data_IF_070440065072
#
_entry.id   IF_070440065072
#
_cell.length_a   1.000
_cell.length_b   1.000
_cell.length_c   1.000
_cell.angle_alpha   90.00
_cell.angle_beta   90.00
_cell.angle_gamma   90.00
#
_symmetry.space_group_name_H-M   'P 1'
#
loop_
_entity.id
_entity.type
_entity.pdbx_description
1 polymer ?
#
# COMPACT_ATOMS: atom_id res chain seq x y z
N UNK A 1 -6.23 17.36 -13.01
CA UNK A 1 -6.08 15.77 -13.01
C UNK A 1 -7.20 15.46 -11.58
N UNK A 2 -7.94 14.79 -11.44
CA UNK A 2 -8.59 14.29 -10.71
C UNK A 2 -7.89 13.43 -9.04
N UNK A 3 -8.23 14.25 -8.20
CA UNK A 3 -7.60 13.48 -7.19
C UNK A 3 -8.61 11.82 -7.15
N UNK A 4 -7.32 10.57 -6.44
CA UNK A 4 -7.70 9.55 -6.13
C UNK A 4 -8.53 9.13 -4.82
N UNK A 5 -7.38 10.29 -3.72
CA UNK A 5 -7.76 10.09 -2.53
C UNK A 5 -7.77 11.76 -2.15
N UNK A 6 -8.41 11.84 -1.26
CA UNK A 6 -8.99 12.96 -0.50
C UNK A 6 -9.63 12.68 0.98
N UNK A 7 -8.32 13.80 1.63
CA UNK A 7 -8.38 13.74 2.88
C UNK A 7 -8.33 15.30 3.58
N UNK A 8 -9.49 15.00 4.70
CA UNK A 8 -9.96 16.75 5.28
C UNK A 8 -10.53 16.47 6.62
N UNK A 9 -9.22 17.02 7.07
CA UNK A 9 -9.09 17.09 8.60
C UNK A 9 -9.06 16.04 9.37
N UNK A 10 -8.69 15.10 8.57
CA UNK A 10 -8.71 13.17 9.46
C UNK A 10 -7.92 13.23 10.66
N UNK A 11 -8.80 13.19 11.64
CA UNK A 11 -8.15 12.96 13.03
C UNK A 11 -7.97 11.28 13.38
N UNK A 12 -7.12 10.62 14.42
CA UNK A 12 -7.43 9.41 15.17
C UNK A 12 -6.84 9.34 16.36
N UNK A 13 -7.64 9.56 17.61
CA UNK A 13 -7.35 9.32 18.67
C UNK A 13 -7.42 7.56 19.66
N UNK A 14 -6.24 7.20 19.41
CA UNK A 14 -6.89 5.73 20.10
C UNK A 14 -7.24 6.14 21.80
N UNK A 15 -7.97 5.51 22.47
CA UNK A 15 -8.86 5.60 24.07
C UNK A 15 -8.34 4.25 24.61
N UNK A 16 -8.32 4.16 26.03
CA UNK A 16 -8.27 3.32 27.01
C UNK A 16 -9.59 2.56 27.10
N UNK A 17 -9.37 1.45 27.95
CA UNK A 17 -10.31 0.49 27.98
C UNK A 17 -11.99 2.02 28.82
N UNK A 18 -10.67 2.58 29.49
CA UNK A 18 -12.31 3.92 30.22
C UNK A 18 -12.23 4.98 28.84
N UNK A 19 -12.16 4.61 28.03
CA UNK A 19 -12.80 5.67 27.19
C UNK A 19 -11.62 6.61 26.80
N UNK A 20 -10.28 7.26 27.83
CA UNK A 20 -9.23 8.52 28.20
C UNK A 20 -8.37 8.10 27.01
N UNK A 21 -8.28 9.48 26.09
CA UNK A 21 -7.51 9.94 24.50
C UNK A 21 -6.10 9.08 25.22
N UNK A 22 -5.69 7.82 24.72
CA UNK A 22 -4.11 7.01 25.15
C UNK A 22 -2.99 7.88 24.06
N UNK A 23 -3.52 7.84 22.49
CA UNK A 23 -2.24 8.18 21.81
C UNK A 23 -3.03 8.74 20.81
N UNK A 24 -2.81 10.09 20.50
CA UNK A 24 -3.40 10.77 19.13
C UNK A 24 -2.30 10.33 17.88
N UNK A 25 -3.43 9.68 16.88
CA UNK A 25 -2.57 8.90 15.73
C UNK A 25 -2.30 9.75 14.45
N UNK A 26 -3.67 10.31 14.53
CA UNK A 26 -4.13 11.73 13.48
C UNK A 26 -4.46 12.85 13.80
N UNK A 27 -3.62 13.85 13.42
CA UNK A 27 -3.97 15.64 14.19
C UNK A 27 -4.22 16.30 12.86
N UNK A 28 -5.89 16.29 12.68
CA UNK A 28 -6.57 17.05 10.99
C UNK A 28 -5.48 16.94 10.25
N UNK A 29 -5.08 15.38 10.02
CA UNK A 29 -4.56 15.54 8.23
C UNK A 29 -5.18 15.98 7.52
N UNK A 30 -5.12 16.66 6.60
CA UNK A 30 -5.44 17.17 5.30
C UNK A 30 -4.13 16.90 3.87
N UNK A 31 -4.78 16.11 2.84
CA UNK A 31 -3.79 16.08 1.64
C UNK A 31 -4.63 14.99 0.84
N UNK A 32 -4.10 15.12 -0.26
CA UNK A 32 -4.42 14.87 -1.49
C UNK A 32 -3.98 13.85 -2.41
N UNK A 33 -4.12 12.81 -3.54
CA UNK A 33 -3.82 12.45 -4.14
C UNK A 33 -4.10 12.05 -5.30
N UNK A 34 -3.44 12.55 -6.14
CA UNK A 34 -3.48 12.38 -7.77
C UNK A 34 -3.48 11.70 -8.70
N UNK A 35 -4.99 10.91 -9.48
CA UNK A 35 -4.54 9.79 -10.32
C UNK A 35 -3.34 9.53 -11.13
N UNK A 36 -2.45 8.29 -11.01
CA UNK A 36 -1.40 8.16 -11.59
C UNK A 36 0.08 8.37 -11.23
N UNK A 37 -0.28 9.07 -10.19
CA UNK A 37 1.14 9.14 -9.59
C UNK A 37 1.57 8.38 -8.59
N UNK A 38 2.50 7.93 -7.92
CA UNK A 38 3.28 7.53 -6.74
C UNK A 38 3.50 8.86 -5.69
N UNK A 39 2.54 8.37 -4.65
CA UNK A 39 2.77 8.89 -3.48
C UNK A 39 3.59 8.96 -2.23
N UNK A 40 4.11 9.52 -1.78
CA UNK A 40 4.81 9.19 -0.13
C UNK A 40 4.33 9.34 0.83
N UNK A 41 4.28 8.75 1.86
CA UNK A 41 3.99 9.15 3.27
C UNK A 41 5.46 8.44 3.75
N UNK A 42 5.92 9.17 4.34
CA UNK A 42 7.31 9.81 4.91
C UNK A 42 6.89 9.48 6.15
N UNK A 43 7.86 9.02 7.02
CA UNK A 43 7.80 9.46 8.52
C UNK A 43 8.20 8.32 9.40
N UNK A 44 9.13 8.90 10.87
CA UNK A 44 9.21 7.52 11.87
C UNK A 44 8.25 6.46 12.07
N UNK A 45 8.51 5.50 12.54
CA UNK A 45 7.55 4.39 13.24
C UNK A 45 7.01 5.31 14.25
N UNK A 46 5.21 4.55 14.36
CA UNK A 46 4.41 5.71 15.37
C UNK A 46 4.41 6.71 14.81
N UNK A 47 4.53 7.64 13.81
CA UNK A 47 3.56 8.81 13.11
C UNK A 47 2.48 8.91 12.18
N UNK A 48 1.64 7.64 12.11
CA UNK A 48 0.74 7.67 11.72
C UNK A 48 0.05 7.03 10.44
N UNK A 49 1.25 6.86 9.38
CA UNK A 49 1.27 6.06 8.10
C UNK A 49 0.57 5.04 8.13
N UNK A 50 0.82 3.94 8.76
CA UNK A 50 -0.14 2.82 8.53
C UNK A 50 -1.70 3.27 9.09
N UNK A 51 -1.85 3.99 9.84
CA UNK A 51 -3.61 4.43 10.74
C UNK A 51 -3.82 5.04 9.78
N UNK A 52 -3.28 5.83 8.65
CA UNK A 52 -4.04 6.45 7.38
C UNK A 52 -4.09 5.77 6.69
N UNK A 53 -3.09 4.49 6.18
CA UNK A 53 -3.98 3.70 5.20
C UNK A 53 -5.00 3.02 5.22
N UNK A 54 -4.87 2.15 7.07
CA UNK A 54 -6.45 1.61 7.87
C UNK A 54 -7.33 2.69 7.84
N UNK A 55 -7.26 3.49 7.63
CA UNK A 55 -8.58 4.78 7.67
C UNK A 55 -9.14 4.72 6.03
N UNK A 56 -8.31 4.49 5.01
CA UNK A 56 -8.41 4.38 3.61
C UNK A 56 -8.84 3.73 3.21
N UNK A 57 -8.75 2.52 3.99
CA UNK A 57 -9.32 0.91 3.46
C UNK A 57 -10.72 0.78 4.09
N UNK A 58 -10.80 1.52 5.35
CA UNK A 58 -12.07 1.42 6.41
C UNK A 58 -12.09 0.57 7.10
N UNK A 59 -11.00 -0.22 7.79
CA UNK A 59 -10.21 -0.92 8.48
C UNK A 59 -10.24 -0.13 9.89
N UNK A 60 -10.20 1.05 10.05
CA UNK A 60 -10.06 1.89 11.09
C UNK A 60 -10.94 3.19 10.90
N UNK A 61 -12.06 3.72 11.63
CA UNK A 61 -13.08 4.24 11.53
C UNK A 61 -11.94 5.79 12.44
N UNK A 62 -12.01 6.69 11.86
CA UNK A 62 -11.43 8.02 12.10
C UNK A 62 -12.38 8.84 13.30
N UNK A 63 -12.08 9.54 14.30
CA UNK A 63 -12.06 10.04 15.33
C UNK A 63 -13.26 11.72 14.87
N UNK A 64 -12.45 12.18 13.59
CA UNK A 64 -13.03 13.07 13.20
C UNK A 64 -12.50 13.43 11.63
N UNK A 65 -13.22 14.11 10.97
CA UNK A 65 -12.56 14.23 9.45
C UNK A 65 -13.03 13.10 8.46
N UNK A 66 -12.77 13.75 7.33
CA UNK A 66 -13.29 12.72 6.22
C UNK A 66 -11.81 12.02 5.30
N UNK A 67 -12.39 10.69 4.57
CA UNK A 67 -11.58 10.68 3.62
C UNK A 67 -12.27 9.74 2.54
N UNK A 68 -12.40 10.43 1.40
CA UNK A 68 -12.82 10.21 0.21
C UNK A 68 -11.77 9.17 -0.42
N UNK A 69 -11.91 7.39 -1.20
CA UNK A 69 -11.41 7.36 -2.31
C UNK A 69 -11.78 6.79 -3.40
N UNK A 70 -11.65 7.03 -4.42
CA UNK A 70 -12.19 6.73 -5.79
C UNK A 70 -13.40 7.25 -6.06
N UNK A 71 -13.67 8.35 -5.02
CA UNK A 71 -15.22 8.71 -5.38
C UNK A 71 -16.05 8.20 -4.20
N UNK A 72 -15.41 7.35 -3.72
CA UNK A 72 -16.11 6.98 -2.24
C UNK A 72 -15.69 7.38 -1.02
N UNK A 73 -16.42 7.64 0.03
CA UNK A 73 -16.26 7.23 1.22
C UNK A 73 -15.15 6.58 1.70
N UNK A 74 -15.02 6.47 2.44
CA UNK A 74 -13.59 5.33 2.97
C UNK A 74 -14.37 4.58 3.97
N UNK A 75 -15.05 4.60 4.28
CA UNK A 75 -16.00 3.59 4.66
C UNK A 75 -16.96 2.36 4.23
N UNK A 76 -16.99 3.13 2.77
CA UNK A 76 -17.74 1.90 1.94
C UNK A 76 -16.98 0.69 1.61
N UNK A 77 -16.87 -0.35 2.07
CA UNK A 77 -16.34 -1.35 1.58
C UNK A 77 -16.34 -1.88 -0.04
N UNK A 78 -17.00 -1.18 -0.68
CA UNK A 78 -17.03 -1.95 -2.36
C UNK A 78 -16.00 -1.11 -3.13
N UNK A 79 -15.08 -0.01 -2.44
CA UNK A 79 -14.14 0.47 -2.80
C UNK A 79 -13.02 -0.43 -3.23
N UNK A 80 -13.11 -1.18 -2.24
CA UNK A 80 -12.06 -2.11 -1.80
C UNK A 80 -11.77 -2.89 -3.22
N UNK A 81 -12.77 -3.01 -4.14
CA UNK A 81 -12.79 -4.20 -4.95
C UNK A 81 -11.76 -3.94 -6.61
N UNK A 82 -11.42 -2.13 -5.84
CA UNK A 82 -10.06 -1.83 -6.73
C UNK A 82 -9.33 -1.14 -6.35
N UNK A 83 -9.26 -1.52 -4.97
CA UNK A 83 -7.89 -1.25 -4.45
C UNK A 83 -7.08 -2.44 -3.92
N UNK A 84 -5.76 -2.48 -4.29
CA UNK A 84 -4.74 -3.17 -4.01
C UNK A 84 -3.78 -3.18 -2.45
N UNK A 85 -3.92 -3.71 -1.79
CA UNK A 85 -3.04 -3.39 -0.71
C UNK A 85 -2.02 -4.71 -0.06
N UNK A 86 -0.79 -4.12 0.22
CA UNK A 86 0.31 -4.73 0.60
C UNK A 86 0.41 -4.34 2.35
N UNK A 87 0.12 -4.87 2.97
CA UNK A 87 0.68 -4.88 4.62
C UNK A 87 2.36 -5.03 4.73
N UNK A 88 2.75 -4.26 5.78
CA UNK A 88 4.16 -3.91 6.57
C UNK A 88 4.30 -5.75 6.37
N UNK A 89 3.62 -6.47 7.10
CA UNK A 89 3.56 -7.55 7.53
C UNK A 89 2.55 -8.68 6.54
N UNK A 90 3.00 -9.21 5.59
CA UNK A 90 1.77 -10.18 5.02
C UNK A 90 1.36 -11.30 5.97
N UNK A 91 0.07 -11.45 6.27
CA UNK A 91 -0.10 -12.60 7.09
C UNK A 91 -0.78 -13.65 5.82
N UNK A 92 0.83 -13.97 4.76
CA UNK A 92 0.09 -15.43 3.98
C UNK A 92 -0.16 -16.31 4.55
N UNK A 93 -0.98 -17.71 3.91
CA UNK A 93 -0.53 -18.85 4.14
C UNK A 93 0.40 -19.30 3.99
N UNK A 94 1.65 -20.21 4.96
CA UNK A 94 3.10 -20.21 4.77
C UNK A 94 3.09 -22.09 4.63
N UNK A 95 2.13 -22.46 4.77
CA UNK A 95 1.61 -23.88 3.81
C UNK A 95 1.56 -24.12 2.32
N UNK A 96 0.97 -22.57 1.81
CA UNK A 96 0.19 -22.74 0.45
C UNK A 96 1.65 -22.52 -0.41
N UNK A 97 1.78 -22.89 -1.77
CA UNK A 97 2.68 -22.35 -2.70
C UNK A 97 2.03 -20.99 -3.26
N UNK A 98 3.12 -20.31 -4.13
CA UNK A 98 2.70 -19.29 -4.94
C UNK A 98 1.46 -19.47 -5.76
N UNK A 99 1.32 -20.17 -6.69
CA UNK A 99 0.30 -21.03 -7.40
C UNK A 99 -1.26 -20.96 -6.14
N UNK A 100 -1.08 -21.52 -5.23
CA UNK A 100 -2.43 -21.64 -4.23
C UNK A 100 -2.59 -20.89 -3.71
N UNK A 101 -1.66 -19.63 -3.43
CA UNK A 101 -2.03 -18.12 -2.54
C UNK A 101 -2.90 -17.49 -3.70
N UNK A 102 -2.38 -17.47 -4.98
CA UNK A 102 -3.00 -16.35 -5.73
C UNK A 102 -4.34 -17.16 -6.22
N UNK A 103 -4.12 -18.52 -6.20
CA UNK A 103 -5.71 -19.45 -6.64
C UNK A 103 -6.85 -18.71 -5.45
N UNK A 104 -6.74 -19.04 -4.12
CA UNK A 104 -6.89 -18.66 -2.79
C UNK A 104 -7.66 -17.07 -2.96
N UNK A 105 -7.00 -16.12 -3.35
CA UNK A 105 -6.77 -14.80 -3.75
C UNK A 105 -7.91 -14.78 -4.82
N UNK A 106 -7.55 -14.64 -5.90
CA UNK A 106 -8.46 -14.80 -6.94
C UNK A 106 -9.71 -15.23 -7.39
N UNK A 107 -10.77 -16.26 -6.26
CA UNK A 107 -11.27 -16.78 -5.72
C UNK A 107 -12.52 -15.97 -5.14
N UNK A 108 -11.64 -15.13 -4.18
CA UNK A 108 -12.15 -14.51 -2.96
C UNK A 108 -13.30 -12.99 -4.27
N UNK A 109 -12.70 -12.90 -4.69
CA UNK A 109 -12.67 -11.70 -6.30
C UNK A 109 -13.68 -12.44 -6.98
N UNK A 110 -13.98 -14.02 -7.16
CA UNK A 110 -15.15 -14.62 -7.35
C UNK A 110 -14.76 -14.88 -9.31
N UNK A 111 -13.49 -14.71 -9.45
CA UNK A 111 -12.23 -14.76 -11.15
C UNK A 111 -12.98 -16.31 -11.44
N UNK A 112 -13.21 -15.96 -12.68
CA UNK A 112 -13.35 -17.33 -13.52
C UNK A 112 -11.91 -17.95 -13.34
N UNK A 113 -12.29 -19.53 -13.95
CA UNK A 113 -11.30 -20.36 -14.17
C UNK A 113 -10.10 -19.48 -14.95
N UNK A 114 -10.76 -19.61 -15.91
CA UNK A 114 -9.94 -18.95 -16.94
C UNK A 114 -9.43 -17.38 -16.70
N UNK A 115 -9.57 -16.51 -16.51
CA UNK A 115 -9.61 -15.25 -16.06
C UNK A 115 -8.33 -15.57 -14.99
N UNK A 116 -8.58 -16.37 -14.04
CA UNK A 116 -7.75 -16.46 -12.91
C UNK A 116 -6.56 -16.95 -13.30
N UNK A 117 -6.10 -18.38 -14.26
CA UNK A 117 -5.24 -18.64 -14.92
C UNK A 117 -4.21 -17.41 -15.72
N UNK A 118 -4.62 -16.56 -16.48
CA UNK A 118 -4.14 -15.59 -17.12
C UNK A 118 -3.47 -15.18 -16.08
N UNK A 119 -4.24 -14.13 -14.96
CA UNK A 119 -4.07 -13.41 -14.42
C UNK A 119 -2.78 -13.91 -13.49
N UNK A 120 -2.69 -15.35 -13.23
CA UNK A 120 -1.54 -15.86 -12.37
C UNK A 120 -0.17 -15.50 -13.31
N UNK A 121 -0.58 -15.93 -14.47
CA UNK A 121 0.98 -15.88 -15.28
C UNK A 121 1.44 -14.64 -15.28
N UNK A 122 0.55 -13.64 -16.13
CA UNK A 122 0.69 -12.29 -16.07
C UNK A 122 1.60 -11.61 -14.82
N UNK A 123 1.13 -11.54 -13.65
CA UNK A 123 1.70 -11.11 -12.19
C UNK A 123 2.68 -12.27 -11.21
N UNK A 124 3.28 -13.53 -11.75
CA UNK A 124 4.09 -14.52 -11.56
C UNK A 124 5.00 -13.87 -12.24
N UNK A 125 5.28 -13.44 -13.70
CA UNK A 125 5.82 -12.71 -14.26
C UNK A 125 6.85 -11.82 -14.37
N UNK A 126 5.82 -11.04 -13.57
CA UNK A 126 5.64 -9.57 -13.22
C UNK A 126 6.54 -8.98 -12.19
N UNK A 127 6.05 -10.01 -10.95
CA UNK A 127 6.86 -10.40 -9.99
C UNK A 127 8.48 -10.88 -9.67
N UNK A 128 8.41 -11.72 -11.15
CA UNK A 128 9.35 -12.49 -11.36
C UNK A 128 10.03 -13.72 -10.58
N UNK A 129 8.54 -14.47 -9.58
CA UNK A 129 8.93 -15.63 -9.21
C UNK A 129 8.85 -16.95 -9.56
N UNK A 130 8.26 -16.75 -10.74
CA UNK A 130 7.67 -18.00 -11.61
C UNK A 130 8.10 -19.27 -11.25
N UNK A 131 9.68 -19.02 -11.17
CA UNK A 131 10.49 -19.93 -10.86
C UNK A 131 10.36 -20.60 -9.87
N UNK A 132 9.66 -19.74 -8.85
CA UNK A 132 9.32 -20.43 -7.79
C UNK A 132 8.07 -20.73 -7.32
N UNK A 133 7.31 -21.10 -8.09
CA UNK A 133 5.56 -20.74 -8.56
C UNK A 133 4.97 -22.34 -7.53
N UNK A 134 5.88 -23.29 -7.34
CA UNK A 134 5.02 -24.86 -6.88
C UNK A 134 5.74 -24.56 -5.57
N UNK A 135 6.82 -24.23 -5.11
CA UNK A 135 6.96 -24.08 -3.42
C UNK A 135 6.58 -23.48 -2.68
N UNK A 136 6.54 -24.28 -1.11
CA UNK A 136 5.82 -23.46 -0.21
C UNK A 136 5.88 -22.03 -0.19
N UNK A 137 5.23 -21.28 0.34
CA UNK A 137 5.83 -19.92 1.11
C UNK A 137 6.75 -19.70 2.07
N UNK A 138 6.62 -20.88 3.07
CA UNK A 138 7.84 -21.47 3.97
C UNK A 138 9.06 -21.15 3.26
N UNK A 139 9.65 -21.66 2.53
CA UNK A 139 11.01 -21.73 1.28
C UNK A 139 11.12 -20.70 1.40
N UNK A 140 10.45 -19.82 0.74
CA UNK A 140 10.43 -18.06 0.00
C UNK A 140 11.56 -17.51 1.39
N UNK A 141 12.74 -16.49 0.26
CA UNK A 141 13.14 -15.69 1.20
C UNK A 141 12.02 -14.40 1.37
N UNK A 142 12.57 -13.64 2.49
CA UNK A 142 12.00 -12.67 2.32
C UNK A 142 11.50 -11.54 1.43
N UNK A 143 12.64 -11.41 0.17
CA UNK A 143 12.37 -10.52 -0.75
C UNK A 143 11.05 -11.27 -2.00
N UNK A 144 11.05 -12.87 -1.75
CA UNK A 144 10.04 -13.55 -2.60
C UNK A 144 8.31 -13.31 -1.83
N UNK A 145 8.83 -13.56 -0.59
CA UNK A 145 7.45 -13.08 0.00
C UNK A 145 6.92 -12.06 -0.21
N UNK A 146 8.31 -10.88 0.36
CA UNK A 146 7.18 -9.51 -0.27
C UNK A 146 6.67 -9.40 -1.56
N UNK A 147 7.83 -9.82 -2.56
CA UNK A 147 6.98 -10.08 -4.02
C UNK A 147 5.63 -10.98 -4.34
N UNK A 148 5.52 -12.04 -3.34
CA UNK A 148 3.56 -12.75 -3.94
C UNK A 148 2.85 -11.65 -3.51
N UNK A 149 3.13 -11.07 -2.04
CA UNK A 149 2.60 -10.46 -1.06
C UNK A 149 2.04 -9.37 -2.04
N UNK A 150 3.04 -8.80 -2.83
CA UNK A 150 2.55 -7.95 -4.14
C UNK A 150 1.82 -8.09 -5.20
N UNK A 151 1.92 -9.36 -5.80
CA UNK A 151 1.56 -10.13 -6.32
C UNK A 151 -0.16 -10.17 -5.98
N UNK A 152 -0.57 -10.79 -4.72
CA UNK A 152 -1.50 -11.00 -4.02
C UNK A 152 -2.81 -9.40 -4.07
N UNK A 153 -1.48 -8.33 -3.86
CA UNK A 153 -2.24 -6.79 -3.58
C UNK A 153 -2.75 -6.76 -5.25
N UNK A 154 -2.56 -7.00 -6.10
CA UNK A 154 -2.55 -6.91 -7.47
C UNK A 154 -3.39 -7.58 -8.34
N UNK A 155 -4.21 -9.09 -7.77
CA UNK A 155 -5.06 -9.99 -8.51
C UNK A 155 -6.20 -9.58 -8.98
N UNK A 156 -6.91 -8.21 -8.40
CA UNK A 156 -8.08 -7.99 -8.89
C UNK A 156 -7.73 -7.24 -10.04
N UNK A 157 -6.48 -6.64 -10.38
CA UNK A 157 -6.24 -5.44 -11.18
C UNK A 157 -6.19 -3.82 -10.64
N UNK A 158 -6.18 -3.73 -9.35
CA UNK A 158 -6.97 -2.42 -9.00
C UNK A 158 -6.55 -1.33 -9.47
N UNK A 159 -7.01 -0.38 -9.38
CA UNK A 159 -6.55 1.28 -9.86
C UNK A 159 -5.88 2.05 -9.01
N UNK A 160 -6.02 1.91 -7.52
CA UNK A 160 -5.16 2.31 -6.25
C UNK A 160 -4.46 0.90 -5.59
N UNK A 161 -2.92 1.29 -5.36
CA UNK A 161 -2.62 0.39 -4.79
C UNK A 161 -1.94 0.98 -3.15
N UNK A 162 -1.75 0.20 -2.37
CA UNK A 162 -1.75 1.30 -0.98
C UNK A 162 -0.34 -0.28 -0.47
N UNK A 163 0.40 0.49 -0.16
CA UNK A 163 2.10 -0.14 0.22
C UNK A 163 2.34 -0.08 1.17
N UNK A 164 2.20 -0.51 2.48
CA UNK A 164 2.69 -0.53 3.33
C UNK A 164 4.44 -1.01 4.00
N UNK A 165 5.14 -0.30 4.08
CA UNK A 165 6.67 -0.54 4.18
C UNK A 165 7.22 -1.26 3.15
N UNK A 166 7.12 -1.08 1.74
CA UNK A 166 7.29 -2.16 0.94
C UNK A 166 8.60 -3.06 0.70
N UNK A 167 9.19 -2.24 1.24
CA UNK A 167 11.06 -2.02 0.84
C UNK A 167 11.33 -2.76 2.36
N UNK A 168 10.84 -2.39 3.51
CA UNK A 168 11.33 -3.23 4.54
C UNK A 168 12.19 -4.30 5.09
N UNK A 169 13.65 -4.11 5.61
CA UNK A 169 14.34 -5.10 5.76
C UNK A 169 14.76 -5.90 4.75
N UNK A 170 14.51 -5.53 3.33
CA UNK A 170 14.45 -5.93 2.13
C UNK A 170 16.40 -5.91 2.54
N UNK A 171 16.99 -7.10 1.12
CA UNK A 171 18.66 -6.50 0.90
C UNK A 171 18.49 -5.44 -0.32
N UNK A 172 19.58 -4.86 -0.71
CA UNK A 172 19.84 -3.74 -1.43
C UNK A 172 19.18 -4.34 -2.84
N UNK A 173 19.19 -5.09 -3.12
CA UNK A 173 18.89 -6.29 -4.50
C UNK A 173 17.61 -6.25 -5.05
N UNK A 174 17.13 -6.60 -3.15
CA UNK A 174 15.47 -6.96 -3.48
C UNK A 174 14.40 -5.91 -3.24
N UNK A 175 15.50 -4.69 -2.78
CA UNK A 175 14.75 -3.40 -2.50
C UNK A 175 15.04 -2.74 -4.16
N UNK A 176 16.00 -2.86 -4.52
CA UNK A 176 16.12 -2.02 -6.13
C UNK A 176 14.73 -2.78 -6.63
N UNK A 177 14.56 -4.07 -7.14
CA UNK A 177 13.79 -4.25 -7.63
C UNK A 177 12.83 -4.36 -7.24
N UNK A 178 11.99 -3.84 -6.05
CA UNK A 178 10.69 -3.79 -5.20
C UNK A 178 10.51 -2.14 -5.90
N UNK A 179 11.08 -1.20 -5.94
CA UNK A 179 11.49 -0.15 -6.36
C UNK A 179 10.69 0.09 -8.03
N UNK A 180 11.33 -0.81 -8.82
CA UNK A 180 11.44 -1.19 -10.04
C UNK A 180 10.19 -1.63 -10.27
N UNK A 181 9.71 -2.44 -9.62
CA UNK A 181 7.99 -3.23 -10.06
C UNK A 181 7.24 -1.86 -9.15
N UNK A 182 7.54 -1.12 -8.35
CA UNK A 182 6.46 0.54 -8.16
C UNK A 182 6.58 1.38 -9.43
N UNK A 183 7.55 1.28 -9.99
CA UNK A 183 7.35 2.31 -11.42
C UNK A 183 6.80 1.79 -12.66
N UNK A 184 6.94 0.15 -12.83
CA UNK A 184 6.01 -0.21 -13.38
C UNK A 184 4.96 -0.46 -13.29
N UNK A 185 4.30 -0.37 -12.01
CA UNK A 185 2.99 -0.40 -11.89
C UNK A 185 2.81 1.25 -12.48
N UNK A 186 3.27 2.39 -11.80
CA UNK A 186 2.79 3.28 -12.63
C UNK A 186 2.90 3.43 -14.08
N UNK A 187 4.09 2.95 -14.66
CA UNK A 187 3.81 3.01 -16.36
C UNK A 187 2.52 2.66 -17.20
N UNK A 188 1.92 1.43 -15.72
CA UNK A 188 0.61 0.41 -16.59
C UNK A 188 -0.44 1.88 -16.26
N UNK A 189 -0.24 3.11 -15.36
CA UNK A 189 -1.15 4.14 -15.53
C UNK A 189 -1.97 3.83 -14.01
N UNK A 190 -1.19 2.78 -12.97
CA UNK A 190 -1.67 2.99 -11.35
C UNK A 190 -1.40 3.80 -11.01
N UNK A 191 -2.33 4.42 -10.02
CA UNK A 191 -2.14 5.08 -8.37
C UNK A 191 -1.32 4.35 -7.37
N UNK A 192 -0.22 4.77 -6.97
CA UNK A 192 0.44 3.84 -6.03
C UNK A 192 0.71 5.37 -4.61
N UNK A 193 0.14 4.45 -3.34
CA UNK A 193 0.88 5.09 -2.12
C UNK A 193 1.35 4.28 -1.46
N UNK A 194 3.05 5.01 -1.32
CA UNK A 194 3.79 3.72 -0.14
C UNK A 194 4.30 4.44 0.80
N UNK A 195 3.73 3.80 1.90
CA UNK A 195 4.64 4.44 3.22
C UNK A 195 6.05 3.63 3.33
N UNK A 196 7.07 4.97 4.19
CA UNK A 196 8.33 4.56 4.36
C UNK A 196 8.86 5.27 5.22
N UNK A 197 9.81 4.49 6.18
CA UNK A 197 10.52 5.27 7.32
C UNK A 197 11.77 6.04 6.89
N UNK A 198 12.39 5.26 5.57
CA UNK A 198 13.49 6.25 4.94
C UNK A 198 13.14 6.92 3.76
N UNK A 199 14.00 7.87 4.03
CA UNK A 199 14.12 8.91 2.52
C UNK A 199 14.64 8.52 1.28
N UNK A 200 15.41 7.65 0.96
CA UNK A 200 15.88 6.99 0.40
C UNK A 200 15.19 5.69 -0.38
N UNK A 201 14.15 5.73 0.06
CA UNK A 201 13.14 4.68 -0.04
C UNK A 201 11.93 5.53 -1.62
N UNK A 202 11.79 6.50 -0.94
CA UNK A 202 10.60 7.48 -1.13
C UNK A 202 11.44 8.53 -2.76
N UNK A 203 12.45 8.62 -2.45
CA UNK A 203 13.29 10.22 -3.55
C UNK A 203 13.11 9.46 -4.72
N UNK A 204 13.24 8.22 -5.02
CA UNK A 204 14.06 7.67 -6.29
C UNK A 204 13.15 7.43 -7.28
N UNK A 205 11.67 7.01 -6.22
CA UNK A 205 10.30 6.29 -6.79
C UNK A 205 9.12 7.40 -7.10
N UNK A 206 8.86 7.64 -5.62
CA UNK A 206 7.57 9.33 -5.73
C UNK A 206 7.38 10.35 -6.37
N UNK A 207 6.71 10.63 -6.72
CA UNK A 207 6.25 11.93 -7.44
C UNK A 207 6.34 13.32 -6.51
N UNK A 208 5.54 12.88 -5.45
CA UNK A 208 4.97 14.14 -4.13
C UNK A 208 4.83 12.80 -2.75
N UNK A 209 5.47 14.04 -1.83
CA UNK A 209 5.29 13.64 -0.83
C UNK A 209 5.32 13.83 0.75
N UNK A 210 4.40 13.38 1.15
CA UNK A 210 3.88 13.87 2.91
C UNK A 210 4.91 13.26 3.96
N UNK A 211 5.31 14.48 4.49
CA UNK A 211 6.15 13.52 5.81
C UNK A 211 5.42 14.08 7.28
N UNK A 212 5.45 12.92 7.93
CA UNK A 212 4.19 12.74 9.17
C UNK A 212 5.37 12.94 10.26
N UNK A 213 5.13 13.60 11.45
CA UNK A 213 5.61 13.20 12.83
C UNK A 213 4.37 13.62 14.19
N UNK A 214 4.17 12.31 14.48
CA UNK A 214 3.48 12.46 15.73
C UNK A 214 2.01 12.45 15.54
N UNK A 215 1.58 12.34 13.84
CA UNK A 215 0.28 12.36 13.65
C UNK A 215 0.28 14.16 13.15
N UNK A 216 1.16 14.89 13.13
CA UNK A 216 1.15 16.16 12.16
C UNK A 216 1.84 15.64 10.53
N UNK A 217 1.17 16.15 9.73
CA UNK A 217 1.51 16.88 8.70
C UNK A 217 2.78 17.76 8.48
N UNK A 218 4.01 17.40 8.39
CA UNK A 218 4.77 18.69 8.44
C UNK A 218 5.26 19.14 6.88
N UNK A 219 5.22 18.31 6.02
CA UNK A 219 5.84 18.55 4.79
C UNK A 219 4.89 17.89 3.59
N UNK A 220 4.48 18.96 2.94
CA UNK A 220 3.69 18.24 1.40
C UNK A 220 4.07 18.81 0.00
N UNK A 221 5.01 18.06 -0.53
CA UNK A 221 5.23 18.71 -1.83
C UNK A 221 5.85 17.74 -2.98
N UNK A 222 6.21 18.12 -3.87
CA UNK A 222 7.00 17.28 -5.13
C UNK A 222 8.56 16.56 -4.09
N UNK A 223 8.73 15.62 -4.65
CA UNK A 223 10.08 14.85 -4.36
C UNK A 223 11.39 16.16 -4.95
N UNK A 224 11.22 16.33 -6.23
CA UNK A 224 12.13 17.28 -6.87
C UNK A 224 12.66 18.64 -5.77
N UNK A 225 11.26 19.61 -5.55
CA UNK A 225 11.63 20.63 -4.79
C UNK A 225 12.16 20.72 -3.88
N UNK A 226 11.54 19.78 -2.82
CA UNK A 226 12.06 19.41 -1.35
C UNK A 226 13.76 18.65 -0.87
N UNK A 227 14.03 18.24 -2.41
CA UNK A 227 15.80 18.01 -2.64
C UNK A 227 16.49 18.88 -2.96
N UNK A 228 15.65 19.96 -3.47
CA UNK A 228 16.33 21.17 -3.81
C UNK A 228 16.77 22.73 -2.57
N UNK A 229 16.41 22.54 -1.48
CA UNK A 229 16.31 23.17 -0.35
C UNK A 229 17.08 22.77 0.49
#
# INVERSE_FOLDING_TARGET
>A
MSAVIEIRNLSKIYRDFWGRPKVKALNSLSLDVQQGEIFGLLGPNGSGKTTTLKCLLGLLFPTSGTATILGKPSHDVEKNERIGYLPEESYLYKFLTGDETLDFYGRLFKMSAAELKKRKEELLDLVKIKHARHRQLKEYSKGMTRRIGLAQALINDPDLILLDEPTSGLDPIANSQMKDLILDLKKQGKTVVMCSHLLADVQDVCDRIAILHQGDLKVLGNVQDLLQT
#
